data_IF_522691578182
#
_entry.id   IF_522691578182
#
_cell.length_a   1.000
_cell.length_b   1.000
_cell.length_c   1.000
_cell.angle_alpha   90.00
_cell.angle_beta   90.00
_cell.angle_gamma   90.00
#
_symmetry.space_group_name_H-M   'P 1'
#
loop_
_entity.id
_entity.type
_entity.pdbx_description
1 polymer ?
#
# COMPACT_ATOMS: atom_id res chain seq x y z
N UNK A 1 -21.31 23.44 -6.79
CA UNK A 1 -19.91 23.08 -6.87
C UNK A 1 -20.08 22.40 -7.62
N UNK A 2 -19.58 22.11 -8.99
CA UNK A 2 -19.46 21.13 -10.20
C UNK A 2 -18.62 20.01 -9.78
N UNK A 3 -18.71 18.60 -9.51
CA UNK A 3 -18.06 17.89 -10.07
C UNK A 3 -17.46 17.70 -11.38
N UNK A 4 -16.48 18.94 -11.87
CA UNK A 4 -16.19 17.89 -13.10
C UNK A 4 -15.41 16.87 -13.01
N UNK A 5 -15.89 16.38 -13.73
CA UNK A 5 -15.59 14.62 -13.83
C UNK A 5 -14.67 15.02 -15.24
N UNK A 6 -13.38 14.95 -14.72
CA UNK A 6 -12.15 14.90 -15.47
C UNK A 6 -12.50 13.32 -15.77
N UNK A 7 -12.54 13.76 -17.43
CA UNK A 7 -12.46 12.19 -17.96
C UNK A 7 -11.69 11.46 -17.42
N UNK A 8 -11.44 10.17 -17.38
CA UNK A 8 -10.90 9.28 -16.32
C UNK A 8 -8.65 9.05 -16.84
N UNK A 9 -9.41 9.17 -18.14
CA UNK A 9 -7.74 9.13 -18.93
C UNK A 9 -7.21 10.91 -18.43
N UNK A 10 -7.89 11.42 -18.70
CA UNK A 10 -7.06 13.27 -18.32
C UNK A 10 -6.52 13.31 -16.73
N UNK A 11 -7.26 12.75 -15.62
CA UNK A 11 -7.00 12.56 -14.61
C UNK A 11 -5.59 11.47 -14.53
N UNK A 12 -5.74 10.46 -14.76
CA UNK A 12 -4.75 9.09 -15.05
C UNK A 12 -3.32 10.00 -15.94
N UNK A 13 -3.32 10.80 -17.18
CA UNK A 13 -2.47 11.38 -17.70
C UNK A 13 -1.71 12.54 -17.08
N UNK A 14 -2.44 13.73 -16.15
CA UNK A 14 -1.93 14.46 -15.44
C UNK A 14 -1.49 14.06 -13.71
N UNK A 15 -1.97 12.66 -13.15
CA UNK A 15 -1.58 12.03 -12.27
C UNK A 15 -0.65 11.37 -12.28
N UNK A 16 -0.14 11.01 -13.56
CA UNK A 16 1.17 9.82 -13.90
C UNK A 16 2.32 9.65 -13.14
N UNK A 17 3.25 10.56 -12.51
CA UNK A 17 3.52 10.80 -11.56
C UNK A 17 3.43 9.95 -10.17
N UNK A 18 2.39 10.01 -9.56
CA UNK A 18 1.46 9.91 -8.50
C UNK A 18 1.14 8.16 -8.39
N UNK A 19 0.94 7.58 -9.59
CA UNK A 19 0.44 6.27 -9.97
C UNK A 19 1.45 5.45 -9.04
N UNK A 20 2.67 5.41 -9.20
CA UNK A 20 3.34 4.06 -8.27
C UNK A 20 3.32 3.90 -6.75
N UNK A 21 3.19 5.46 -6.24
CA UNK A 21 2.90 5.38 -5.05
C UNK A 21 1.72 5.06 -4.41
N UNK A 22 0.25 5.67 -5.15
CA UNK A 22 -1.02 4.94 -5.26
C UNK A 22 -1.20 3.20 -5.55
N UNK A 23 -0.36 2.56 -6.78
CA UNK A 23 0.23 1.29 -6.97
C UNK A 23 0.49 0.38 -5.72
N UNK A 24 1.54 1.39 -5.02
CA UNK A 24 2.37 0.69 -3.68
C UNK A 24 1.11 0.53 -2.69
N UNK A 25 0.41 1.57 -2.40
CA UNK A 25 -0.68 1.88 -1.16
C UNK A 25 -1.57 0.82 -1.62
N UNK A 26 -2.00 0.37 -2.93
CA UNK A 26 -3.05 -0.44 -3.11
C UNK A 26 -2.70 -2.24 -3.13
N UNK A 27 -1.28 -2.20 -3.12
CA UNK A 27 -0.78 -3.44 -3.27
C UNK A 27 -0.39 -3.83 -2.05
N UNK A 28 -0.24 -2.93 -0.83
CA UNK A 28 -0.13 -3.19 0.49
C UNK A 28 -1.19 -2.98 1.16
N UNK A 29 -2.17 -2.62 1.00
CA UNK A 29 -3.74 -2.59 1.36
C UNK A 29 -4.36 -4.17 0.74
N UNK A 30 -3.67 -5.02 -0.25
CA UNK A 30 -4.36 -5.85 -1.09
C UNK A 30 -3.59 -7.15 0.54
N UNK A 31 -2.44 -6.65 -0.03
CA UNK A 31 -1.40 -7.76 0.95
C UNK A 31 -1.77 -8.27 2.23
N UNK A 32 -2.54 -6.96 3.10
CA UNK A 32 -3.12 -7.21 4.65
C UNK A 32 -4.22 -7.80 4.14
N UNK A 33 -4.96 -7.86 3.28
CA UNK A 33 -6.06 -8.90 2.88
C UNK A 33 -5.98 -10.18 2.72
N UNK A 34 -5.56 -10.48 1.48
CA UNK A 34 -4.85 -11.52 1.35
C UNK A 34 -3.68 -11.76 2.37
N UNK A 35 -3.08 -11.15 2.89
CA UNK A 35 -1.92 -11.81 3.80
C UNK A 35 -2.96 -12.60 5.41
N UNK A 36 -3.71 -12.14 5.53
CA UNK A 36 -4.70 -12.39 6.82
C UNK A 36 -5.21 -13.73 6.51
N UNK A 37 -5.89 -13.96 5.43
CA UNK A 37 -6.81 -14.90 4.65
C UNK A 37 -4.68 -16.47 4.67
N UNK A 38 -4.54 -16.15 4.86
CA UNK A 38 -3.32 -17.36 4.36
C UNK A 38 -2.62 -17.81 5.54
N UNK A 39 -2.18 -16.47 6.37
CA UNK A 39 -1.72 -16.48 7.78
C UNK A 39 -2.96 -17.46 8.59
N UNK A 40 -4.31 -16.70 8.28
CA UNK A 40 -5.02 -17.87 9.40
C UNK A 40 -5.12 -19.57 8.76
N UNK A 41 -5.08 -19.76 8.02
CA UNK A 41 -4.89 -20.73 7.10
C UNK A 41 -3.35 -21.59 7.25
N UNK A 42 -2.40 -21.21 7.19
CA UNK A 42 -1.11 -21.46 7.61
C UNK A 42 -1.47 -22.09 9.15
N UNK A 43 -1.70 -21.15 10.13
CA UNK A 43 -2.20 -20.76 11.46
C UNK A 43 -2.82 -22.52 11.82
N UNK A 44 -3.68 -22.33 11.16
CA UNK A 44 -4.72 -23.69 11.19
C UNK A 44 -4.23 -24.99 10.95
N UNK A 45 -3.09 -25.43 10.35
CA UNK A 45 -2.08 -25.99 9.52
C UNK A 45 -0.52 -26.41 10.12
N UNK A 46 -0.55 -25.52 10.98
CA UNK A 46 0.65 -25.61 12.19
C UNK A 46 0.45 -26.88 13.31
N UNK A 47 0.86 -27.80 12.82
CA UNK A 47 1.42 -29.18 13.85
C UNK A 47 2.23 -28.89 14.43
N UNK A 48 3.39 -27.65 14.64
CA UNK A 48 4.11 -27.17 15.11
C UNK A 48 4.27 -26.27 16.04
N UNK A 49 4.65 -25.24 17.51
CA UNK A 49 5.31 -24.54 17.81
C UNK A 49 6.29 -23.61 17.18
N UNK A 50 7.05 -24.18 16.41
CA UNK A 50 8.43 -23.66 15.76
C UNK A 50 7.79 -23.23 14.33
N UNK A 51 6.99 -24.13 13.73
CA UNK A 51 5.75 -23.42 12.66
C UNK A 51 5.47 -21.97 12.91
N UNK A 52 4.55 -21.65 13.95
CA UNK A 52 3.87 -21.02 14.40
C UNK A 52 4.44 -19.93 14.78
N UNK A 53 5.70 -20.27 15.60
CA UNK A 53 6.87 -19.25 15.52
C UNK A 53 7.33 -18.52 14.17
N UNK A 54 8.10 -19.25 13.01
CA UNK A 54 8.03 -18.65 11.58
C UNK A 54 6.90 -18.26 10.96
N UNK A 55 6.33 -18.39 11.52
CA UNK A 55 4.80 -17.99 10.65
C UNK A 55 4.71 -15.89 11.30
N UNK A 56 5.04 -16.52 12.40
CA UNK A 56 4.76 -14.98 13.24
C UNK A 56 6.45 -13.79 12.83
N UNK A 57 7.10 -14.59 13.00
CA UNK A 57 8.29 -13.54 12.63
C UNK A 57 8.08 -13.25 11.04
N UNK A 58 7.50 -14.13 10.28
CA UNK A 58 7.18 -13.97 8.74
C UNK A 58 6.34 -12.75 8.79
N UNK A 59 5.24 -12.74 9.63
CA UNK A 59 4.39 -11.83 9.42
C UNK A 59 4.23 -10.65 10.16
N UNK A 60 5.55 -10.62 11.45
CA UNK A 60 6.30 -9.06 11.61
C UNK A 60 7.25 -8.15 10.33
N UNK A 61 7.67 -9.01 9.96
CA UNK A 61 8.60 -9.00 8.95
C UNK A 61 7.49 -7.82 7.87
N UNK A 62 7.18 -8.73 7.39
CA UNK A 62 5.63 -8.20 6.70
C UNK A 62 4.97 -6.72 6.69
N UNK A 63 4.69 -7.00 8.27
CA UNK A 63 4.09 -5.52 8.45
C UNK A 63 5.24 -4.90 8.95
N UNK A 64 6.36 -4.98 9.36
CA UNK A 64 7.56 -3.75 8.97
C UNK A 64 7.73 -3.22 8.02
N UNK A 65 7.56 -3.57 6.88
CA UNK A 65 8.22 -3.26 5.35
C UNK A 65 6.72 -2.49 4.81
N UNK A 66 5.67 -3.41 5.10
CA UNK A 66 3.83 -2.70 4.46
C UNK A 66 4.45 -1.20 5.41
N UNK A 67 5.01 -0.93 6.32
CA UNK A 67 4.71 0.49 6.73
C UNK A 67 5.90 1.14 6.67
N UNK A 68 6.86 0.69 6.59
CA UNK A 68 8.12 1.90 5.23
C UNK A 68 7.52 2.07 4.06
N UNK A 69 6.89 1.03 3.61
CA UNK A 69 6.35 1.66 1.71
C UNK A 69 5.21 2.54 2.12
N UNK A 70 4.48 2.04 2.77
CA UNK A 70 3.12 3.20 3.18
C UNK A 70 3.60 4.24 3.60
N UNK A 71 4.69 4.42 4.62
CA UNK A 71 4.93 5.66 4.92
C UNK A 71 6.00 6.58 3.61
N UNK A 72 6.62 6.12 2.72
CA UNK A 72 7.24 6.49 1.61
C UNK A 72 6.43 6.49 0.99
N UNK A 73 5.58 5.73 0.70
CA UNK A 73 4.24 6.20 -0.64
C UNK A 73 2.88 6.99 -0.27
N UNK A 74 2.79 7.63 1.15
CA UNK A 74 2.13 8.52 1.36
C UNK A 74 3.21 10.15 1.67
N UNK A 75 4.12 10.16 1.81
CA UNK A 75 5.41 11.16 1.94
C UNK A 75 5.61 11.77 0.00
N UNK A 76 5.38 10.60 -0.52
CA UNK A 76 5.60 10.94 -2.65
C UNK A 76 4.33 11.75 -2.47
N UNK A 77 3.29 11.20 -1.67
CA UNK A 77 1.94 11.63 -2.82
C UNK A 77 1.63 13.20 -1.71
N UNK A 78 2.08 12.77 -0.50
CA UNK A 78 2.17 14.26 0.22
C UNK A 78 3.08 15.89 -0.54
N UNK A 79 4.07 15.07 -0.98
CA UNK A 79 5.04 16.25 -1.69
C UNK A 79 4.73 16.54 -2.42
N UNK A 80 4.06 15.72 -3.73
CA UNK A 80 3.22 16.47 -4.85
C UNK A 80 2.05 17.07 -4.47
N UNK A 81 1.23 16.93 -3.44
CA UNK A 81 0.35 17.53 -3.47
C UNK A 81 0.34 19.10 -2.61
N UNK A 82 1.05 18.94 -1.85
CA UNK A 82 1.92 20.37 -0.93
C UNK A 82 2.16 21.09 -1.68
N UNK A 83 3.16 20.85 -2.74
CA UNK A 83 3.95 21.75 -3.48
C UNK A 83 3.33 22.82 -4.30
N UNK A 84 3.13 24.12 -3.71
CA UNK A 84 2.09 25.37 -3.93
C UNK A 84 3.09 24.92 -5.61
N UNK A 85 1.65 24.91 -6.52
CA UNK A 85 1.84 25.22 -8.40
C UNK A 85 2.86 26.53 -7.92
N UNK A 86 3.99 26.44 -8.17
CA UNK A 86 5.05 27.92 -8.69
C UNK A 86 4.92 27.92 -9.72
N UNK A 87 3.67 29.29 -10.15
CA UNK A 87 3.07 29.96 -11.33
C UNK A 87 4.61 30.72 -11.49
N UNK A 88 5.45 30.29 -12.76
CA UNK A 88 5.82 31.15 -13.29
C UNK A 88 5.46 31.51 -14.71
#
# INVERSE_FOLDING_TARGET
MGIETERPTRWIRNHRGALPSILALVVVAASWVFGAAIATDYLAGADSPMAMLSGLYLGLAAGAVSIIVTTLALNDLASRYSRPRRRR
#
